data_IF_571032913251
#
_entry.id   IF_571032913251
#
_cell.length_a   1.000
_cell.length_b   1.000
_cell.length_c   1.000
_cell.angle_alpha   90.00
_cell.angle_beta   90.00
_cell.angle_gamma   90.00
#
_symmetry.space_group_name_H-M   'P 1'
#
loop_
_entity.id
_entity.type
_entity.pdbx_description
1 polymer ?
#
# COMPACT_ATOMS: atom_id res chain seq x y z
N UNK A 1 -20.53 -8.36 0.63
CA UNK A 1 -19.63 -6.84 0.82
C UNK A 1 -18.66 -6.93 -0.53
N UNK A 2 -18.11 -7.68 -0.94
CA UNK A 2 -16.78 -8.11 -2.24
C UNK A 2 -17.71 -7.51 -3.28
N UNK A 3 -18.93 -8.12 -3.56
CA UNK A 3 -19.87 -7.08 -5.58
C UNK A 3 -19.67 -6.26 -5.19
N UNK A 4 -19.79 -5.08 -3.70
CA UNK A 4 -19.89 -4.23 -4.04
C UNK A 4 -18.74 -3.74 -3.96
N UNK A 5 -17.63 -4.00 -3.55
CA UNK A 5 -16.42 -3.44 -3.68
C UNK A 5 -16.39 -3.59 -5.23
N UNK A 6 -16.48 -4.17 -5.99
CA UNK A 6 -16.19 -4.66 -7.41
C UNK A 6 -16.92 -3.46 -8.22
N UNK A 7 -18.65 -3.35 -7.70
CA UNK A 7 -19.30 -2.01 -8.25
C UNK A 7 -18.59 -1.04 -8.12
N UNK A 8 -18.24 -1.12 -7.02
CA UNK A 8 -17.67 0.64 -6.85
C UNK A 8 -16.36 0.95 -7.58
N UNK A 9 -15.30 -0.18 -7.67
CA UNK A 9 -13.91 -0.46 -8.38
C UNK A 9 -14.57 -0.23 -10.13
N UNK A 10 -16.03 -0.68 -10.48
CA UNK A 10 -16.16 -0.61 -11.94
C UNK A 10 -16.70 0.42 -12.31
N UNK A 11 -17.19 0.93 -11.19
CA UNK A 11 -18.07 2.23 -11.53
C UNK A 11 -16.84 3.82 -11.65
N UNK A 12 -16.15 3.13 -10.72
CA UNK A 12 -15.13 4.63 -10.42
C UNK A 12 -14.13 4.62 -10.42
N UNK A 13 -13.26 3.36 -10.28
CA UNK A 13 -11.70 4.01 -10.74
C UNK A 13 -11.12 3.62 -12.27
N UNK A 14 -11.65 3.46 -13.15
CA UNK A 14 -11.42 3.90 -14.76
C UNK A 14 -10.46 3.32 -15.19
N UNK A 15 -9.30 3.66 -15.26
CA UNK A 15 -7.83 2.68 -15.78
C UNK A 15 -7.66 1.24 -14.97
N UNK A 16 -7.82 1.97 -13.44
CA UNK A 16 -7.10 1.30 -12.34
C UNK A 16 -7.93 -0.18 -11.61
N UNK A 17 -9.33 -0.11 -12.55
CA UNK A 17 -10.55 -1.09 -12.39
C UNK A 17 -9.82 -2.61 -13.14
N UNK A 18 -8.45 -2.82 -13.48
CA UNK A 18 -8.10 -3.93 -14.64
C UNK A 18 -7.39 -4.10 -13.05
N UNK A 19 -6.28 -3.46 -12.61
CA UNK A 19 -5.15 -4.02 -11.92
C UNK A 19 -5.83 -4.23 -10.53
N UNK A 20 -7.33 -3.59 -10.25
CA UNK A 20 -7.88 -4.06 -8.92
C UNK A 20 -8.11 -5.10 -9.13
N UNK A 21 -9.06 -5.65 -9.95
CA UNK A 21 -9.97 -7.08 -10.20
C UNK A 21 -9.13 -7.77 -10.51
N UNK A 22 -7.63 -7.70 -11.04
CA UNK A 22 -6.76 -8.72 -11.12
C UNK A 22 -6.24 -9.33 -9.54
N UNK A 23 -6.77 -9.06 -8.46
CA UNK A 23 -6.46 -9.69 -6.99
C UNK A 23 -7.42 -10.88 -6.86
N UNK A 24 -7.04 -11.98 -5.98
CA UNK A 24 -7.58 -12.87 -6.40
C UNK A 24 -8.97 -13.16 -5.24
N UNK A 25 -8.93 -11.55 -4.58
CA UNK A 25 -10.44 -11.92 -3.81
C UNK A 25 -11.75 -11.18 -5.12
N UNK A 26 -11.21 -10.94 -6.61
CA UNK A 26 -11.96 -10.84 -6.93
C UNK A 26 -12.51 -11.91 -8.22
N UNK A 27 -11.60 -12.83 -7.93
CA UNK A 27 -11.90 -13.84 -9.48
C UNK A 27 -12.88 -14.34 -9.94
N UNK A 28 -14.09 -14.52 -8.80
CA UNK A 28 -15.13 -14.92 -8.95
C UNK A 28 -15.93 -14.06 -10.18
N UNK A 29 -15.95 -12.26 -9.60
CA UNK A 29 -16.24 -11.70 -10.96
C UNK A 29 -15.92 -11.57 -12.24
N UNK A 30 -14.19 -11.44 -12.42
CA UNK A 30 -13.67 -11.73 -13.35
C UNK A 30 -14.03 -12.82 -14.02
N UNK A 31 -13.89 -14.40 -13.25
CA UNK A 31 -14.91 -15.33 -14.24
C UNK A 31 -15.52 -16.03 -14.62
N UNK A 32 -16.46 -14.90 -14.51
CA UNK A 32 -17.71 -14.75 -14.46
C UNK A 32 -18.88 -15.91 -13.66
N UNK A 33 -18.05 -16.31 -12.50
CA UNK A 33 -18.72 -17.58 -11.56
C UNK A 33 -19.63 -16.62 -11.34
N UNK A 34 -19.84 -15.24 -10.66
CA UNK A 34 -20.67 -14.29 -10.30
C UNK A 34 -20.90 -13.41 -11.24
N UNK A 35 -21.85 -12.07 -11.59
CA UNK A 35 -22.01 -11.43 -11.76
C UNK A 35 -22.10 -9.72 -10.82
N UNK A 36 -21.06 -8.91 -11.80
CA UNK A 36 -20.92 -7.43 -10.72
C UNK A 36 -22.76 -6.85 -10.71
N UNK A 37 -23.46 -7.07 -11.56
CA UNK A 37 -24.86 -6.43 -12.08
C UNK A 37 -24.67 -5.41 -12.89
N UNK A 38 -25.79 -5.12 -13.38
CA UNK A 38 -26.20 -3.57 -13.94
C UNK A 38 -25.10 -2.55 -13.79
N UNK A 39 -24.36 -1.77 -14.64
CA UNK A 39 -23.36 -0.57 -14.02
C UNK A 39 -23.91 0.40 -14.99
N UNK A 40 -24.93 0.33 -15.86
CA UNK A 40 -24.90 1.60 -17.02
C UNK A 40 -26.10 3.19 -15.71
N UNK A 41 -26.25 2.97 -14.92
CA UNK A 41 -27.09 4.08 -13.98
C UNK A 41 -25.64 4.71 -13.44
N UNK A 42 -24.44 3.96 -13.27
CA UNK A 42 -23.47 4.83 -13.03
C UNK A 42 -22.63 5.69 -14.31
N UNK A 43 -22.15 4.70 -15.41
CA UNK A 43 -22.09 5.23 -16.46
C UNK A 43 -22.94 6.56 -16.90
N UNK A 44 -24.06 6.41 -16.74
CA UNK A 44 -25.03 7.77 -17.09
C UNK A 44 -25.11 8.77 -16.20
N UNK A 45 -24.80 8.61 -14.78
CA UNK A 45 -24.22 9.74 -13.85
C UNK A 45 -22.90 10.21 -14.00
N UNK A 46 -22.28 9.64 -14.39
CA UNK A 46 -20.73 9.97 -14.67
C UNK A 46 -20.46 11.12 -15.72
N UNK A 47 -21.43 10.60 -16.67
CA UNK A 47 -21.47 11.78 -18.20
C UNK A 47 -22.28 12.66 -17.86
N UNK A 48 -23.38 13.14 -17.07
CA UNK A 48 -24.15 13.89 -16.54
C UNK A 48 -23.50 14.70 -15.97
N UNK A 49 -22.40 14.37 -14.72
CA UNK A 49 -21.61 15.19 -14.03
C UNK A 49 -20.70 15.44 -15.14
N UNK A 50 -19.97 14.95 -15.38
CA UNK A 50 -18.40 15.22 -16.20
C UNK A 50 -17.51 15.19 -15.35
N UNK A 51 -17.95 14.17 -14.92
CA UNK A 51 -16.68 13.84 -14.04
C UNK A 51 -15.07 13.48 -14.48
N UNK A 52 -14.17 14.38 -14.03
CA UNK A 52 -12.68 13.89 -14.27
C UNK A 52 -12.32 12.46 -14.03
N UNK A 53 -11.55 11.83 -15.05
CA UNK A 53 -10.94 10.25 -14.54
C UNK A 53 -10.66 10.58 -13.57
N UNK A 54 -10.25 9.25 -12.83
CA UNK A 54 -9.75 8.69 -11.84
C UNK A 54 -8.29 9.15 -10.98
N UNK A 55 -7.65 9.25 -12.12
CA UNK A 55 -6.18 9.45 -12.29
C UNK A 55 -6.16 11.06 -11.78
N UNK A 56 -6.99 12.07 -12.39
CA UNK A 56 -7.15 13.00 -11.47
C UNK A 56 -7.58 12.91 -10.23
N UNK A 57 -7.83 12.47 -9.72
CA UNK A 57 -7.96 11.92 -8.04
C UNK A 57 -6.81 11.57 -7.82
N UNK A 58 -6.41 10.70 -8.01
CA UNK A 58 -5.10 10.37 -7.42
C UNK A 58 -3.96 11.27 -7.97
N UNK A 59 -3.61 11.81 -8.77
CA UNK A 59 -2.88 13.03 -8.48
C UNK A 59 -3.10 14.50 -7.95
N UNK A 60 -4.38 14.81 -7.58
CA UNK A 60 -4.39 15.97 -6.67
C UNK A 60 -4.25 15.62 -5.51
N UNK A 61 -4.49 13.96 -4.95
CA UNK A 61 -4.04 13.60 -3.55
C UNK A 61 -2.75 12.35 -3.60
N UNK A 62 -1.89 12.85 -4.46
CA UNK A 62 -0.48 12.34 -4.98
C UNK A 62 -0.03 12.28 -3.19
N UNK A 63 0.31 13.62 -3.03
CA UNK A 63 0.60 14.01 -1.37
C UNK A 63 0.27 12.98 -0.76
N UNK A 64 -1.13 12.47 -0.39
CA UNK A 64 -1.73 11.02 0.68
C UNK A 64 -0.92 10.22 0.23
N UNK A 65 -0.65 9.69 -0.75
CA UNK A 65 -0.38 8.43 -0.78
C UNK A 65 1.13 8.59 -0.89
N UNK A 66 1.98 9.59 -1.14
CA UNK A 66 3.38 9.48 -0.90
C UNK A 66 3.90 9.80 0.45
N UNK A 67 3.54 11.38 0.74
CA UNK A 67 3.77 11.23 2.48
C UNK A 67 3.17 10.39 3.47
N UNK A 68 2.29 9.61 3.21
CA UNK A 68 1.69 8.71 3.85
C UNK A 68 2.04 7.05 3.54
N UNK A 69 3.58 7.03 2.85
CA UNK A 69 4.02 6.01 2.37
C UNK A 69 3.24 4.93 2.00
N UNK A 70 2.46 5.36 1.20
CA UNK A 70 1.20 4.18 0.23
C UNK A 70 1.88 4.29 -0.85
N UNK A 71 2.64 4.84 -1.31
CA UNK A 71 3.27 4.89 -2.43
C UNK A 71 4.97 5.63 -1.82
N UNK A 72 5.84 4.43 -1.74
CA UNK A 72 7.32 4.69 -1.25
C UNK A 72 8.16 5.08 -2.88
N UNK A 73 8.93 6.18 -2.61
CA UNK A 73 9.61 6.73 -3.63
C UNK A 73 10.62 5.93 -4.03
N UNK A 74 11.07 5.08 -2.34
CA UNK A 74 12.16 4.12 -2.95
C UNK A 74 11.99 3.17 -1.64
N UNK A 75 12.32 2.14 -1.82
CA UNK A 75 12.32 0.67 -0.52
C UNK A 75 13.50 0.27 -0.38
N UNK A 76 14.43 0.08 0.90
CA UNK A 76 15.32 -0.36 1.30
C UNK A 76 15.73 -1.22 2.54
N UNK A 77 16.79 -2.08 2.55
CA UNK A 77 17.17 -2.78 3.47
C UNK A 77 17.51 -1.60 4.80
N UNK A 78 17.44 -2.21 6.26
CA UNK A 78 18.11 -1.80 7.24
C UNK A 78 18.99 -2.48 8.20
N UNK A 79 20.77 -2.17 7.52
CA UNK A 79 21.88 -3.05 7.95
C UNK A 79 22.42 -2.16 8.87
N UNK A 80 22.37 -3.04 10.19
CA UNK A 80 23.37 -2.59 11.30
C UNK A 80 24.46 -2.61 11.30
N UNK A 81 25.47 -1.83 11.54
CA UNK A 81 26.73 -1.25 11.22
C UNK A 81 27.69 -2.54 11.42
N UNK A 82 27.81 -2.98 13.09
CA UNK A 82 28.48 -3.68 13.96
C UNK A 82 28.36 -5.29 13.76
N UNK A 83 27.48 -5.61 13.58
CA UNK A 83 27.07 -7.13 13.42
C UNK A 83 26.85 -7.35 11.69
N UNK A 84 26.26 -6.25 10.93
CA UNK A 84 26.30 -6.69 9.53
C UNK A 84 24.97 -7.63 8.91
N UNK A 85 23.94 -7.14 10.26
CA UNK A 85 22.59 -7.96 10.02
C UNK A 85 21.92 -6.83 9.68
N UNK A 86 20.59 -7.56 8.80
CA UNK A 86 19.58 -6.59 8.26
C UNK A 86 18.34 -6.32 9.73
N UNK A 87 17.80 -5.38 9.40
CA UNK A 87 16.27 -5.38 10.27
C UNK A 87 15.30 -6.47 9.36
N UNK A 88 14.81 -7.23 10.38
CA UNK A 88 13.68 -8.14 9.81
C UNK A 88 12.23 -8.01 10.60
N UNK A 89 11.06 -7.71 9.82
CA UNK A 89 10.09 -8.13 11.12
C UNK A 89 9.47 -9.54 11.15
N UNK A 90 10.00 -9.70 12.62
CA UNK A 90 9.40 -11.39 13.01
C UNK A 90 8.10 -11.43 13.21
N UNK A 91 7.20 -12.23 12.96
CA UNK A 91 5.88 -12.46 12.83
C UNK A 91 6.16 -13.16 14.33
N UNK A 92 4.85 -12.53 15.12
CA UNK A 92 4.43 -13.31 16.07
C UNK A 92 3.19 -13.64 16.51
N UNK A 93 2.22 -14.72 17.11
CA UNK A 93 1.12 -15.32 17.10
C UNK A 93 0.26 -13.88 17.01
N UNK A 94 0.63 -13.12 18.10
CA UNK A 94 -0.72 -11.88 18.27
C UNK A 94 0.22 -11.06 17.93
N UNK A 95 -0.39 -9.24 17.36
CA UNK A 95 0.27 -8.24 17.44
C UNK A 95 0.55 -7.47 18.70
N UNK A 96 1.67 -7.24 18.57
CA UNK A 96 2.73 -6.76 18.35
C UNK A 96 3.86 -7.50 17.62
N UNK A 97 3.93 -7.64 16.19
CA UNK A 97 5.18 -8.55 15.83
C UNK A 97 6.40 -7.25 16.24
N UNK A 98 7.08 -8.64 16.23
CA UNK A 98 8.59 -8.16 16.91
C UNK A 98 9.51 -7.26 15.74
N UNK A 99 10.17 -7.29 16.14
CA UNK A 99 12.00 -6.59 15.21
C UNK A 99 13.24 -7.26 15.52
N UNK A 100 13.20 -8.17 14.94
CA UNK A 100 14.81 -8.69 15.07
C UNK A 100 15.89 -8.25 14.01
N UNK A 101 16.85 -8.55 14.50
CA UNK A 101 18.66 -8.36 13.56
C UNK A 101 18.82 -9.88 12.90
N UNK A 102 18.47 -10.24 11.76
CA UNK A 102 18.22 -11.10 10.70
C UNK A 102 19.87 -11.14 9.82
N UNK A 103 20.08 -12.37 9.22
CA UNK A 103 21.12 -12.06 8.05
C UNK A 103 20.55 -11.36 7.02
N UNK A 104 21.24 -10.65 5.91
CA UNK A 104 20.49 -9.75 5.21
C UNK A 104 20.16 -10.64 4.01
N UNK A 105 18.97 -10.38 3.43
CA UNK A 105 18.18 -11.63 2.38
C UNK A 105 18.84 -10.85 1.29
N UNK A 106 19.37 -11.75 0.10
CA UNK A 106 19.38 -10.88 -1.39
C UNK A 106 20.95 -11.42 -1.42
N UNK A 107 21.66 -11.59 -1.04
CA UNK A 107 23.28 -11.82 -0.71
C UNK A 107 23.67 -13.03 -1.61
N UNK A 108 22.97 -14.23 -2.18
CA UNK A 108 23.30 -15.19 -2.93
C UNK A 108 22.54 -15.90 -3.79
N UNK A 109 21.67 -14.58 -4.54
CA UNK A 109 20.86 -14.67 -5.62
C UNK A 109 19.44 -15.17 -5.60
N UNK A 110 19.15 -14.89 -4.12
CA UNK A 110 17.22 -15.06 -3.46
C UNK A 110 17.14 -13.98 -3.72
N UNK A 111 15.59 -13.77 -3.49
CA UNK A 111 14.98 -12.72 -3.69
C UNK A 111 15.36 -11.88 -1.79
N UNK A 112 15.13 -10.38 -2.35
CA UNK A 112 14.41 -9.80 -0.61
C UNK A 112 13.75 -10.16 -0.48
N UNK A 113 13.31 -10.60 1.13
CA UNK A 113 12.47 -10.82 1.69
C UNK A 113 11.37 -9.66 2.29
N UNK A 114 10.45 -9.65 1.87
CA UNK A 114 9.43 -8.25 2.21
C UNK A 114 9.64 -7.94 3.68
N UNK A 115 9.61 -9.04 4.18
CA UNK A 115 9.84 -8.61 6.46
C UNK A 115 11.22 -7.81 6.32
N UNK A 116 12.09 -7.47 5.10
CA UNK A 116 13.71 -6.63 5.87
C UNK A 116 13.34 -5.96 4.32
N UNK A 117 12.05 -5.43 4.45
CA UNK A 117 12.28 -4.20 2.88
C UNK A 117 11.38 -3.17 3.77
N UNK A 118 11.78 -1.95 3.94
CA UNK A 118 11.57 -0.71 4.91
C UNK A 118 11.12 0.13 3.72
N UNK A 119 10.44 1.04 4.43
CA UNK A 119 10.76 2.76 3.16
C UNK A 119 10.45 3.85 4.27
N UNK A 120 10.73 4.96 3.86
CA UNK A 120 10.51 6.15 4.43
C UNK A 120 8.49 6.41 4.68
N UNK A 121 8.09 6.98 5.70
CA UNK A 121 6.70 7.52 5.72
C UNK A 121 6.81 8.04 7.31
N UNK A 122 6.19 9.25 6.73
CA UNK A 122 5.55 10.11 8.22
C UNK A 122 5.69 11.67 7.62
N UNK A 123 4.64 12.07 7.77
CA UNK A 123 4.17 13.65 7.73
C UNK A 123 4.08 14.40 9.19
N UNK A 124 4.97 15.22 9.20
CA UNK A 124 4.74 16.30 10.59
C UNK A 124 3.71 17.19 10.04
N UNK A 125 2.15 16.85 10.74
CA UNK A 125 0.88 18.00 9.91
C UNK A 125 1.15 19.71 10.57
N UNK A 126 1.93 19.66 11.69
CA UNK A 126 2.33 21.03 12.36
C UNK A 126 3.34 22.17 11.52
N UNK A 127 4.45 21.15 10.95
CA UNK A 127 5.17 21.84 9.96
C UNK A 127 5.13 22.74 8.81
N UNK A 128 4.87 23.97 8.17
CA UNK A 128 4.80 24.20 6.70
C UNK A 128 6.06 23.63 6.20
N UNK A 129 5.78 22.95 4.88
CA UNK A 129 6.46 22.72 4.52
C UNK A 129 7.30 21.26 4.46
N UNK A 130 6.71 20.84 5.83
CA UNK A 130 6.86 19.05 5.88
C UNK A 130 8.07 18.64 6.12
N UNK A 131 8.91 19.10 6.69
CA UNK A 131 10.07 18.13 7.12
C UNK A 131 9.53 16.99 8.08
N UNK A 132 9.97 15.61 7.77
CA UNK A 132 9.48 14.65 8.53
C UNK A 132 8.85 13.69 9.95
N UNK A 133 8.20 13.72 10.42
CA UNK A 133 8.38 12.67 11.97
C UNK A 133 9.53 11.22 11.67
N UNK A 134 10.17 10.89 12.33
CA UNK A 134 10.63 9.35 12.04
C UNK A 134 9.91 8.40 12.07
N UNK A 135 9.00 7.84 10.69
CA UNK A 135 8.92 6.80 11.04
C UNK A 135 8.91 5.93 9.79
N UNK A 136 9.89 4.70 9.73
CA UNK A 136 10.14 3.76 8.85
C UNK A 136 8.78 2.89 8.95
N UNK A 137 7.81 2.59 7.86
CA UNK A 137 7.13 1.36 7.04
C UNK A 137 7.60 0.06 6.91
N UNK A 138 6.99 -1.14 7.45
CA UNK A 138 7.46 -1.94 6.51
C UNK A 138 6.99 -2.12 4.80
N UNK A 139 7.30 -2.46 4.58
CA UNK A 139 7.35 -2.77 2.46
C UNK A 139 5.85 -3.61 2.54
N UNK A 140 4.90 -3.46 1.76
CA UNK A 140 3.37 -3.69 2.22
C UNK A 140 2.91 -4.46 3.16
N UNK A 141 3.47 -4.02 4.10
CA UNK A 141 2.41 -3.86 5.39
C UNK A 141 1.95 -2.52 5.87
N UNK A 142 0.74 -2.12 6.54
CA UNK A 142 -0.07 -1.28 7.17
C UNK A 142 0.57 -0.80 8.73
N UNK A 143 2.16 -0.99 9.22
CA UNK A 143 2.37 -0.86 10.31
C UNK A 143 3.60 0.37 10.45
N UNK A 144 3.73 1.28 10.89
CA UNK A 144 5.12 1.98 11.49
C UNK A 144 5.94 1.47 12.21
N UNK A 145 6.90 1.31 11.91
CA UNK A 145 8.12 1.59 13.23
C UNK A 145 7.61 2.53 14.22
N UNK A 146 7.52 2.10 15.57
CA UNK A 146 7.16 3.18 16.12
C UNK A 146 8.16 3.02 17.35
N UNK A 147 9.02 3.95 17.70
CA UNK A 147 9.60 3.65 19.12
C UNK A 147 8.97 3.87 20.09
N UNK A 148 8.11 2.47 20.82
CA UNK A 148 7.39 2.20 21.91
C UNK A 148 8.88 2.67 22.77
N UNK A 149 8.72 4.33 23.31
CA UNK A 149 9.62 5.00 24.61
C UNK A 149 8.99 4.49 25.94
N UNK A 150 9.73 3.24 26.65
CA UNK A 150 9.74 3.07 27.87
C UNK A 150 9.61 4.61 28.41
#
# INVERSE_FOLDING_TARGET
VMRNKARAVTAWLGDFRNKTLSFPEYSVFVQGQQAVGDMSNFQRLQRRMKCAPFSSYVQRFSYVYLDGGLIPSEVFQIREERTGRCLERAPRESPPHGLVLAPCAGSEGGGISELQQWHASNRDRNVPGAPCCSGLMNWNFLQCLDAHGV
#
